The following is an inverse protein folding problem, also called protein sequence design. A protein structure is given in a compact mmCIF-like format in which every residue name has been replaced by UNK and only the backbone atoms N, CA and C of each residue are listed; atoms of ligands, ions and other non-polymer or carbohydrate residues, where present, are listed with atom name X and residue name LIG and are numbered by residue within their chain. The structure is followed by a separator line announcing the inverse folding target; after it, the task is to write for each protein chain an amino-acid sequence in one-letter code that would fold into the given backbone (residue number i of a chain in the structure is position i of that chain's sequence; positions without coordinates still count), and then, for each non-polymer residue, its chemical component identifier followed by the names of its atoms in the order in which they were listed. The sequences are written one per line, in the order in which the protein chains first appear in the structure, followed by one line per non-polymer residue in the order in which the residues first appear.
data_IF_780504667946
#
_entry.id   IF_780504667946
#
_cell.length_a   1.000
_cell.length_b   1.000
_cell.length_c   1.000
_cell.angle_alpha   90.00
_cell.angle_beta   90.00
_cell.angle_gamma   90.00
#
_symmetry.space_group_name_H-M   'P 1'
#
loop_
_entity.id
_entity.type
_entity.pdbx_description
1 polymer ?
#
# COMPACT_ATOMS: atom_id res chain seq x y z
N UNK A 1 -15.73 20.79 -11.47
CA UNK A 1 -16.55 19.30 -11.35
C UNK A 1 -16.21 19.43 -9.67
N UNK A 2 -16.68 19.03 -8.70
CA UNK A 2 -16.97 19.00 -7.42
C UNK A 2 -16.34 17.24 -7.64
N UNK A 3 -15.28 17.20 -6.05
CA UNK A 3 -15.07 16.02 -5.96
C UNK A 3 -14.91 15.90 -4.30
N UNK A 4 -15.48 14.61 -4.22
CA UNK A 4 -15.43 14.44 -2.51
C UNK A 4 -14.28 14.38 -2.21
N UNK A 5 -13.11 13.54 -3.06
CA UNK A 5 -11.78 13.13 -2.88
C UNK A 5 -11.01 13.09 -4.10
N UNK A 6 -9.89 13.24 -3.61
CA UNK A 6 -8.40 13.44 -4.91
C UNK A 6 -7.49 12.15 -4.71
N UNK A 7 -7.38 11.05 -5.25
CA UNK A 7 -6.03 10.23 -4.79
C UNK A 7 -5.07 10.13 -5.92
N UNK A 8 -3.97 10.30 -5.51
CA UNK A 8 -2.84 10.54 -6.13
C UNK A 8 -2.14 8.73 -5.96
N UNK A 9 -2.49 7.99 -7.51
CA UNK A 9 -2.03 6.62 -7.27
C UNK A 9 -1.40 6.06 -7.46
N UNK A 10 -0.07 7.05 -6.85
CA UNK A 10 1.69 6.55 -6.88
C UNK A 10 2.34 6.53 -5.98
N UNK A 11 2.34 5.78 -5.63
CA UNK A 11 3.09 5.19 -4.18
C UNK A 11 4.74 5.89 -4.17
N UNK A 12 5.80 5.36 -4.79
CA UNK A 12 6.92 6.07 -4.90
C UNK A 12 7.11 7.75 -5.20
N UNK A 13 5.48 8.06 -6.14
CA UNK A 13 5.76 9.38 -6.46
C UNK A 13 5.46 10.13 -5.03
N UNK A 14 4.86 9.44 -4.34
CA UNK A 14 4.54 10.29 -2.92
C UNK A 14 5.51 10.24 -2.29
N UNK A 15 6.24 9.27 -1.91
CA UNK A 15 7.50 9.05 -0.89
C UNK A 15 8.62 10.21 -1.80
N UNK A 16 8.87 10.42 -2.14
CA UNK A 16 9.57 11.25 -3.02
C UNK A 16 9.27 12.56 -3.75
N UNK A 17 7.86 13.14 -4.02
CA UNK A 17 7.58 14.75 -3.54
C UNK A 17 7.41 15.00 -2.27
N UNK A 18 6.77 14.19 -1.33
CA UNK A 18 6.16 14.51 -0.08
C UNK A 18 5.01 15.02 0.04
N UNK A 19 4.17 14.48 0.59
CA UNK A 19 2.78 14.47 1.09
C UNK A 19 2.38 15.46 0.86
N UNK A 20 2.76 16.46 1.69
CA UNK A 20 2.40 18.11 1.70
C UNK A 20 2.67 19.08 0.57
N UNK A 21 3.45 18.35 -0.60
CA UNK A 21 3.80 19.02 -1.56
C UNK A 21 2.80 18.55 -2.33
N UNK A 22 1.95 17.24 -2.45
CA UNK A 22 1.08 16.92 -3.53
C UNK A 22 -0.25 17.25 -2.81
N UNK A 23 -0.56 17.42 -1.74
CA UNK A 23 -1.95 18.00 -1.00
C UNK A 23 -2.03 19.42 -1.39
N UNK A 24 -0.87 20.28 -0.96
CA UNK A 24 -1.08 21.50 -1.30
C UNK A 24 -1.25 21.74 -3.16
N UNK A 25 -0.63 21.01 -3.66
CA UNK A 25 -0.59 21.40 -5.25
C UNK A 25 -2.19 20.77 -5.61
N UNK A 26 -2.81 19.82 -4.96
CA UNK A 26 -4.20 18.88 -4.93
C UNK A 26 -5.17 20.13 -4.65
N UNK A 27 -5.02 20.79 -3.47
CA UNK A 27 -5.37 22.24 -2.93
C UNK A 27 -6.14 23.38 -3.52
N UNK A 28 -4.83 23.91 -4.36
CA UNK A 28 -5.03 24.26 -5.01
C UNK A 28 -5.79 24.13 -6.10
N UNK A 29 -6.44 23.24 -7.00
CA UNK A 29 -6.85 23.16 -8.23
C UNK A 29 -8.93 22.14 -7.23
N UNK A 30 -8.59 21.36 -6.47
CA UNK A 30 -9.55 21.04 -5.86
C UNK A 30 -9.63 21.51 -3.75
N UNK A 31 -9.84 23.24 -3.91
CA UNK A 31 -9.75 23.04 -2.38
C UNK A 31 -11.12 22.12 -1.32
N UNK A 32 -11.62 21.78 -1.92
CA UNK A 32 -12.78 20.76 -0.94
C UNK A 32 -12.26 19.37 -0.83
N UNK A 33 -11.64 18.99 -1.92
CA UNK A 33 -11.67 17.38 -2.21
C UNK A 33 -10.84 17.18 -0.63
N UNK A 34 -10.79 16.05 -0.49
CA UNK A 34 -9.90 15.07 0.30
C UNK A 34 -8.98 14.71 -0.76
N UNK A 35 -7.52 14.71 0.10
CA UNK A 35 -6.30 14.03 -0.75
C UNK A 35 -5.95 12.36 0.16
N UNK A 36 -5.34 11.40 -0.75
CA UNK A 36 -5.15 10.55 -0.44
C UNK A 36 -3.95 9.92 -1.18
N UNK A 37 -3.25 9.56 -0.54
CA UNK A 37 -2.12 9.33 -0.99
C UNK A 37 -1.53 7.49 -0.52
N UNK A 38 -0.97 6.04 -1.43
CA UNK A 38 -0.63 5.21 -1.03
C UNK A 38 -0.30 5.07 -0.05
N UNK A 39 0.61 6.01 0.49
CA UNK A 39 1.54 5.95 1.52
C UNK A 39 0.79 6.27 3.06
N UNK A 40 0.55 7.45 3.09
CA UNK A 40 -0.70 7.88 3.94
C UNK A 40 -1.82 6.84 4.27
N UNK A 41 -2.18 6.52 3.23
CA UNK A 41 -3.66 5.14 3.37
C UNK A 41 -3.03 3.92 4.04
N UNK A 42 -1.76 3.81 3.53
CA UNK A 42 -1.04 2.38 4.42
C UNK A 42 -0.45 2.62 5.58
N UNK A 43 -0.08 4.11 5.79
CA UNK A 43 -0.16 4.54 7.43
C UNK A 43 -1.40 4.40 8.18
N UNK A 44 -2.24 4.83 7.83
CA UNK A 44 -3.89 4.79 8.36
C UNK A 44 -4.29 3.67 8.13
N UNK A 45 -4.42 2.30 7.44
CA UNK A 45 -4.70 1.22 7.63
C UNK A 45 -3.74 0.11 8.77
N UNK A 46 -2.56 0.56 8.55
CA UNK A 46 -1.98 -0.11 9.93
C UNK A 46 -2.04 0.27 10.92
N UNK A 47 -2.36 1.53 11.54
CA UNK A 47 -2.79 2.20 12.89
C UNK A 47 -4.11 1.61 12.90
N UNK A 48 -5.10 2.05 11.81
CA UNK A 48 -6.27 1.39 12.44
C UNK A 48 -6.68 -0.32 12.97
N UNK A 49 -5.60 -1.38 12.64
CA UNK A 49 -5.58 -2.67 12.69
C UNK A 49 -3.96 -3.01 13.70
N UNK A 50 -4.20 -1.90 14.28
CA UNK A 50 -3.38 -1.63 15.61
C UNK A 50 -1.96 -2.38 15.03
N UNK A 51 -1.42 -2.75 14.00
CA UNK A 51 -0.41 -2.92 13.54
C UNK A 51 1.23 -2.00 13.74
N UNK A 52 2.54 -2.61 14.83
CA UNK A 52 3.56 -2.13 13.85
C UNK A 52 4.74 -2.49 13.42
N UNK A 53 4.99 -4.14 13.61
CA UNK A 53 6.13 -4.67 12.66
C UNK A 53 5.37 -5.38 11.42
N UNK A 54 5.96 -4.47 10.72
CA UNK A 54 5.88 -4.90 9.07
C UNK A 54 7.11 -5.58 8.14
N UNK A 55 6.63 -6.57 7.66
CA UNK A 55 7.52 -6.69 6.18
C UNK A 55 7.00 -5.86 4.99
N UNK A 56 7.98 -5.67 3.99
CA UNK A 56 7.46 -4.82 2.99
C UNK A 56 8.37 -5.49 1.78
N UNK A 57 7.31 -5.02 0.81
CA UNK A 57 7.48 -5.91 -0.62
C UNK A 57 7.77 -4.68 -1.65
N UNK A 58 8.40 -4.53 -2.43
CA UNK A 58 8.55 -3.49 -3.64
C UNK A 58 9.03 -4.19 -4.84
N UNK A 59 8.44 -3.82 -5.79
CA UNK A 59 8.55 -4.23 -7.57
C UNK A 59 9.94 -3.10 -7.80
N UNK A 60 10.27 -2.12 -6.70
CA UNK A 60 11.09 -1.27 -7.29
C UNK A 60 12.48 -1.64 -7.80
N UNK A 61 13.22 -0.86 -7.86
CA UNK A 61 15.03 -0.62 -8.02
C UNK A 61 15.13 -0.56 -6.96
N UNK A 62 16.60 -0.97 -6.04
CA UNK A 62 16.95 -0.85 -4.74
C UNK A 62 16.92 0.69 -3.99
N UNK A 63 17.32 1.72 -4.62
CA UNK A 63 17.36 3.21 -3.78
C UNK A 63 15.46 3.61 -3.65
N UNK A 64 14.46 2.99 -4.74
CA UNK A 64 13.14 3.45 -4.80
C UNK A 64 12.58 2.52 -3.88
N UNK A 65 13.04 1.17 -3.57
CA UNK A 65 13.25 0.39 -2.12
C UNK A 65 13.54 1.12 -0.94
N UNK A 66 14.37 1.05 -0.82
CA UNK A 66 15.15 1.86 0.42
C UNK A 66 14.76 3.35 0.93
N UNK A 67 14.20 4.23 -0.26
CA UNK A 67 13.15 5.46 0.13
C UNK A 67 11.75 4.93 0.81
N UNK A 68 11.28 3.12 0.12
CA UNK A 68 10.03 3.33 1.16
C UNK A 68 10.07 3.26 2.31
N UNK A 69 11.10 1.63 2.63
CA UNK A 69 11.40 1.18 4.05
C UNK A 69 11.35 2.96 5.04
N UNK A 70 12.51 3.49 4.50
CA UNK A 70 12.55 4.88 5.27
C UNK A 70 11.35 5.56 5.74
N UNK A 71 10.89 5.64 5.08
CA UNK A 71 9.47 6.51 4.82
C UNK A 71 8.52 5.73 6.03
N UNK A 72 8.71 4.70 6.20
CA UNK A 72 7.63 3.60 7.53
C UNK A 72 8.28 4.02 8.58
N UNK A 73 9.62 3.58 8.44
CA UNK A 73 10.79 3.88 9.36
C UNK A 73 9.97 5.44 10.45
N UNK A 74 10.45 6.81 9.37
CA UNK A 74 10.39 7.61 9.70
C UNK A 74 8.51 7.90 10.04
N UNK A 75 7.73 6.74 9.81
CA UNK A 75 6.14 6.85 10.28
C UNK A 75 6.11 5.71 11.67
N UNK A 76 7.09 5.48 12.22
CA UNK A 76 7.74 5.12 13.77
C UNK A 76 7.30 3.53 13.40
N UNK A 77 7.02 2.95 12.43
CA UNK A 77 6.89 1.19 12.07
C UNK A 77 8.40 0.65 12.25
N UNK A 78 8.05 -0.46 12.73
CA UNK A 78 9.35 -1.34 12.76
C UNK A 78 9.47 -2.12 11.87
N UNK A 79 10.41 -1.96 10.47
CA UNK A 79 10.37 -2.52 9.84
C UNK A 79 11.23 -4.30 9.46
N UNK A 80 11.05 -5.45 9.50
CA UNK A 80 11.12 -6.68 10.12
C UNK A 80 12.18 -7.04 8.80
N UNK A 81 11.25 -7.03 7.57
CA UNK A 81 11.93 -7.41 6.47
C UNK A 81 11.90 -6.64 5.68
N UNK A 82 12.53 -6.46 4.51
CA UNK A 82 12.33 -6.45 3.13
C UNK A 82 12.45 -6.90 1.97
N UNK A 83 11.77 -6.90 0.75
CA UNK A 83 12.28 -7.91 -0.36
C UNK A 83 11.82 -6.72 -1.77
N UNK A 84 12.47 -7.15 -2.85
CA UNK A 84 12.01 -6.24 -3.66
C UNK A 84 12.66 -7.28 -5.17
N UNK A 85 12.15 -6.74 -6.43
CA UNK A 85 11.97 -7.04 -7.55
C UNK A 85 13.30 -6.35 -8.97
N UNK A 86 13.45 -5.39 -8.11
CA UNK A 86 14.56 -4.56 -9.02
C UNK A 86 14.41 -4.10 -10.29
N UNK A 87 12.92 -3.66 -10.38
CA UNK A 87 12.43 -3.26 -11.14
C UNK A 87 12.47 -2.26 -12.01
N UNK A 88 13.39 -1.52 -13.19
CA UNK A 88 13.14 -0.01 -13.12
C UNK A 88 12.20 0.38 -14.05
N UNK A 89 11.27 -0.02 -15.12
CA UNK A 89 10.22 -0.09 -16.08
C UNK A 89 8.97 -0.26 -15.62
N UNK A 90 8.00 0.86 -15.44
CA UNK A 90 6.43 0.67 -14.70
C UNK A 90 5.71 -0.33 -15.81
N UNK A 91 6.31 -0.02 -16.97
CA UNK A 91 5.41 -1.22 -18.10
C UNK A 91 5.79 -2.45 -17.39
N UNK A 92 6.76 -2.70 -17.11
CA UNK A 92 7.35 -4.28 -16.59
C UNK A 92 6.60 -4.84 -15.49
N UNK A 93 6.53 -3.85 -14.32
CA UNK A 93 6.57 -4.24 -12.94
C UNK A 93 4.56 -4.54 -13.51
N UNK A 94 3.77 -3.78 -14.55
CA UNK A 94 2.25 -4.12 -14.62
C UNK A 94 1.99 -5.74 -15.23
N UNK A 95 3.44 -6.13 -15.92
CA UNK A 95 3.58 -7.05 -16.79
C UNK A 95 3.98 -8.34 -15.79
N UNK A 96 3.95 -8.23 -14.40
CA UNK A 96 4.58 -9.05 -13.41
C UNK A 96 2.91 -10.05 -13.49
N UNK A 97 3.47 -11.69 -14.02
CA UNK A 97 2.26 -12.35 -13.27
C UNK A 97 2.03 -12.77 -12.25
N UNK A 98 0.62 -12.73 -12.09
CA UNK A 98 0.11 -12.92 -10.92
C UNK A 98 0.39 -14.04 -10.03
N UNK A 99 0.44 -15.45 -10.80
CA UNK A 99 0.29 -16.71 -10.01
C UNK A 99 2.52 -16.77 -9.42
N UNK A 100 3.11 -15.65 -10.60
CA UNK A 100 4.47 -15.55 -9.99
C UNK A 100 4.46 -15.02 -8.99
N UNK A 101 3.91 -13.41 -8.98
CA UNK A 101 3.47 -12.88 -7.66
C UNK A 101 3.37 -13.67 -6.69
N UNK A 102 2.17 -13.97 -6.91
CA UNK A 102 1.55 -15.06 -5.56
C UNK A 102 2.84 -15.84 -4.93
N UNK A 103 3.44 -16.72 -5.94
CA UNK A 103 3.99 -17.96 -5.61
C UNK A 103 5.73 -17.17 -4.71
N UNK A 104 6.22 -16.31 -5.26
CA UNK A 104 7.11 -15.32 -4.28
C UNK A 104 6.62 -14.76 -3.20
N UNK A 105 5.63 -14.11 -2.98
CA UNK A 105 5.23 -13.60 -1.54
C UNK A 105 4.68 -14.48 -0.90
N UNK A 106 4.30 -15.88 -1.35
CA UNK A 106 3.98 -17.00 -0.17
C UNK A 106 5.44 -17.44 0.01
N UNK A 107 6.20 -17.21 -0.16
CA UNK A 107 7.61 -17.80 -0.14
C UNK A 107 8.81 -16.56 1.51
N UNK A 108 8.09 -15.56 1.26
CA UNK A 108 8.87 -14.93 1.66
C UNK A 108 9.15 -15.22 3.29
N UNK A 109 10.12 -14.42 4.07
CA UNK A 109 10.15 -14.83 5.23
C UNK A 109 9.91 -13.44 5.89
N UNK A 110 8.70 -13.44 6.57
CA UNK A 110 8.42 -12.45 7.52
C UNK A 110 8.48 -12.33 8.89
N UNK A 111 9.54 -13.44 9.82
CA UNK A 111 9.81 -13.17 10.96
C UNK A 111 8.80 -12.94 11.85
N UNK A 112 8.82 -12.29 12.78
CA UNK A 112 8.17 -11.52 13.62
C UNK A 112 7.18 -10.44 13.34
N UNK A 113 7.08 -10.22 11.74
CA UNK A 113 5.93 -9.17 11.55
C UNK A 113 4.67 -9.71 11.54
N UNK A 114 3.91 -9.05 11.83
CA UNK A 114 2.62 -8.62 11.84
C UNK A 114 1.82 -8.63 10.70
N UNK A 115 2.09 -7.76 9.74
CA UNK A 115 1.60 -7.49 8.27
C UNK A 115 2.92 -7.61 7.38
N UNK A 116 2.47 -7.92 5.94
CA UNK A 116 3.34 -7.65 5.04
C UNK A 116 2.53 -6.74 4.04
N UNK A 117 3.05 -5.30 3.82
CA UNK A 117 2.45 -4.57 2.27
C UNK A 117 3.07 -4.64 1.41
N UNK A 118 2.47 -4.91 0.59
CA UNK A 118 3.12 -4.83 -0.54
C UNK A 118 2.82 -3.27 -1.49
N UNK A 119 3.75 -2.80 -2.03
CA UNK A 119 4.62 -0.91 -2.11
C UNK A 119 4.41 -1.27 -3.88
N UNK A 120 2.82 -1.54 -4.46
CA UNK A 120 3.31 -0.50 -5.57
C UNK A 120 1.30 -0.46 -6.20
N UNK A 121 1.16 0.50 -6.90
CA UNK A 121 -0.11 0.37 -7.80
C UNK A 121 -0.21 0.06 -8.59
N UNK A 122 1.05 -0.29 -9.11
CA UNK A 122 1.06 -0.82 -10.87
C UNK A 122 0.91 -2.41 -10.51
N UNK A 123 1.37 -3.20 -9.07
CA UNK A 123 1.18 -4.57 -8.96
C UNK A 123 -0.26 -5.12 -9.33
N UNK A 124 -0.70 -6.22 -9.87
CA UNK A 124 -2.17 -7.27 -9.56
C UNK A 124 -1.99 -7.63 -8.51
N UNK A 125 -1.65 -7.05 -7.26
CA UNK A 125 -2.03 -7.45 -6.10
C UNK A 125 -3.17 -7.91 -5.18
N UNK A 126 -4.45 -7.15 -5.54
CA UNK A 126 -5.42 -7.30 -4.77
C UNK A 126 -5.95 -8.32 -4.86
N UNK A 127 -6.30 -8.74 -5.81
CA UNK A 127 -7.21 -10.28 -6.29
C UNK A 127 -6.57 -11.18 -5.32
N UNK A 128 -5.21 -11.70 -4.81
CA UNK A 128 -4.39 -12.63 -4.71
C UNK A 128 -4.05 -12.09 -2.84
N UNK A 129 -4.46 -11.24 -2.34
CA UNK A 129 -4.40 -10.99 -1.17
C UNK A 129 -5.38 -11.89 0.15
N UNK A 130 -6.91 -12.60 0.08
CA UNK A 130 -6.87 -13.25 0.48
C UNK A 130 -6.74 -14.60 0.64
N UNK A 131 -5.88 -14.90 -0.65
CA UNK A 131 -5.18 -16.24 -0.17
C UNK A 131 -3.52 -15.59 0.60
N UNK A 132 -2.70 -15.48 -0.25
CA UNK A 132 -1.63 -14.62 0.48
C UNK A 132 -1.74 -15.08 2.10
N UNK A 133 -2.97 -13.98 2.83
CA UNK A 133 -3.09 -13.99 3.79
C UNK A 133 -3.21 -15.38 4.94
N UNK A 134 -4.36 -15.99 3.98
CA UNK A 134 -4.23 -17.57 4.83
C UNK A 134 -3.13 -18.64 4.48
N UNK A 135 -2.21 -18.10 3.33
CA UNK A 135 -0.89 -19.01 3.07
C UNK A 135 -0.23 -18.24 3.94
N UNK A 136 0.31 -17.31 4.64
CA UNK A 136 0.97 -16.74 5.08
C UNK A 136 0.52 -16.45 6.93
N UNK A 137 -0.50 -16.70 6.69
CA UNK A 137 -1.27 -16.71 8.22
C UNK A 137 -1.06 -14.99 9.28
N UNK A 138 -0.78 -13.91 8.47
CA UNK A 138 -0.70 -12.68 8.62
C UNK A 138 -1.40 -11.78 7.44
N UNK A 139 -1.54 -10.56 7.97
CA UNK A 139 -2.25 -9.61 7.51
C UNK A 139 -1.40 -9.24 6.01
N UNK A 140 -1.91 -9.16 5.25
CA UNK A 140 -1.66 -8.50 3.46
C UNK A 140 -2.37 -7.47 3.22
N UNK A 141 -1.82 -6.46 3.48
CA UNK A 141 -1.67 -4.84 2.49
C UNK A 141 -1.32 -4.79 1.70
N UNK A 142 -2.13 -3.91 0.69
CA UNK A 142 -1.76 -3.50 -1.15
C UNK A 142 -1.90 -1.97 -1.35
N UNK A 143 -0.67 -1.34 -2.08
CA UNK A 143 -1.06 0.12 -2.26
C UNK A 143 -2.55 0.59 -2.91
N UNK A 144 -3.09 -0.89 -3.70
CA UNK A 144 -4.23 -0.35 -4.11
C UNK A 144 -5.53 -0.67 -3.56
N UNK A 145 -5.06 -1.67 -2.31
CA UNK A 145 -6.81 -2.31 -1.68
C UNK A 145 -6.27 -0.89 -0.30
N UNK A 146 -4.89 -0.65 0.26
CA UNK A 146 -5.32 0.53 1.09
C UNK A 146 -5.93 1.95 0.50
N UNK A 147 -5.34 2.28 -0.58
CA UNK A 147 -5.98 3.14 -1.63
C UNK A 147 -7.86 3.54 -1.34
N UNK A 148 -8.00 2.08 -1.53
CA UNK A 148 -9.83 2.10 -1.94
C UNK A 148 -10.41 2.27 -0.36
N UNK A 149 -9.51 1.11 0.33
CA UNK A 149 -10.17 1.62 2.28
C UNK A 149 -10.39 2.30 2.40
N UNK A 150 -9.00 3.60 2.61
CA UNK A 150 -8.86 4.78 3.39
C UNK A 150 -9.94 5.89 2.31
N UNK A 151 -10.38 5.92 1.02
CA UNK A 151 -10.94 7.00 0.48
C UNK A 151 -12.39 6.10 0.75
N UNK A 152 -13.20 5.36 0.49
CA UNK A 152 -14.01 4.54 1.00
C UNK A 152 -14.34 5.10 2.37
N UNK A 153 -13.45 4.97 3.02
CA UNK A 153 -13.92 5.56 4.74
C UNK A 153 -13.95 7.50 4.82
N UNK A 154 -13.15 7.80 4.13
CA UNK A 154 -13.04 9.02 4.06
C UNK A 154 -13.95 10.25 3.40
N UNK A 155 -14.85 9.08 2.61
CA UNK A 155 -16.40 9.62 1.88
C UNK A 155 -17.74 9.02 2.54
N UNK A 156 -17.56 7.98 3.72
CA UNK A 156 -18.36 7.61 4.81
C UNK A 156 -19.30 6.68 4.06
N UNK A 157 -18.54 5.74 3.04
CA UNK A 157 -18.90 4.25 2.40
C UNK A 157 -18.45 3.34 3.06
N UNK A 158 -17.75 3.13 3.86
CA UNK A 158 -16.88 2.10 4.40
C UNK A 158 -17.76 0.67 5.29
N UNK A 159 -18.69 -0.05 4.02
CA UNK A 159 -18.91 -0.88 4.17
C UNK A 159 -18.33 -2.06 4.25
N UNK A 160 -18.48 -3.14 5.08
CA UNK A 160 -17.85 -4.60 4.95
C UNK A 160 -17.75 -5.31 3.54
N UNK A 161 -16.53 -5.32 2.94
CA UNK A 161 -16.62 -6.40 1.84
C UNK A 161 -15.17 -7.55 2.09
N UNK A 162 -15.58 -8.85 1.81
CA UNK A 162 -15.39 -9.84 2.15
C UNK A 162 -14.51 -10.41 0.39
N UNK A 163 -13.55 -11.24 0.53
CA UNK A 163 -12.03 -11.87 -0.54
C UNK A 163 -11.42 -10.82 -1.00
N UNK A 164 -10.91 -9.76 -0.07
CA UNK A 164 -9.84 -9.03 -0.51
C UNK A 164 -9.31 -8.57 0.84
N UNK A 165 -9.15 -9.64 1.23
CA UNK A 165 -8.20 -9.51 3.02
C UNK A 165 -8.82 -9.23 4.17
N UNK A 166 -7.90 -8.82 5.39
CA UNK A 166 -8.79 -8.90 6.61
C UNK A 166 -8.96 -7.11 6.21
N UNK A 167 -8.58 -5.89 5.90
CA UNK A 167 -8.68 -4.74 6.03
C UNK A 167 -10.12 -4.36 5.69
N UNK A 168 -10.60 -4.94 4.54
CA UNK A 168 -11.95 -4.31 4.03
C UNK A 168 -13.42 -5.27 5.41
N UNK A 169 -12.81 -5.68 6.29
CA UNK A 169 -13.67 -6.30 7.07
C UNK A 169 -13.50 -5.49 8.35
N UNK A 170 -12.44 -4.54 8.68
CA UNK A 170 -12.62 -3.36 9.70
C UNK A 170 -12.88 -2.23 9.27
N UNK A 171 -14.34 -2.08 9.85
CA UNK A 171 -14.75 -0.78 9.71
C UNK A 171 -14.64 0.18 10.77
#
# INVERSE_FOLDING_TARGET
EKLDCVVYGCTSGTIAAGYDSIKNKVKLAKPEAKVITPSTAATNALKKMNINKISIFTPYSKKLNDEVVDYFKKQNFVVISNSYFDILNDVDIAKIDQDYLYETLSKMDLGDAEALFVSCTNLPALSILDKLEKKLNKVVLSSNQVLIWDTLKNVGKNNSIKGFGKLFSVN
#
